data_IF_767437388490
#
_entry.id   IF_767437388490
#
_cell.length_a   1.000
_cell.length_b   1.000
_cell.length_c   1.000
_cell.angle_alpha   90.00
_cell.angle_beta   90.00
_cell.angle_gamma   90.00
#
_symmetry.space_group_name_H-M   'P 1'
#
loop_
_entity.id
_entity.type
_entity.pdbx_description
1 polymer ?
#
# COMPACT_ATOMS: atom_id res chain seq x y z
N UNK A 1 -24.91 14.90 -15.99
CA UNK A 1 -24.33 13.49 -15.41
C UNK A 1 -22.72 14.40 -15.14
N UNK A 2 -22.16 14.81 -16.08
CA UNK A 2 -20.61 15.48 -15.87
C UNK A 2 -20.34 16.65 -14.70
N UNK A 3 -21.41 17.49 -14.22
CA UNK A 3 -21.27 18.95 -13.63
C UNK A 3 -21.60 18.58 -12.44
N UNK A 4 -23.12 17.23 -12.28
CA UNK A 4 -23.34 16.76 -10.85
C UNK A 4 -21.93 16.13 -9.87
N UNK A 5 -21.19 15.38 -10.73
CA UNK A 5 -19.66 14.96 -10.53
C UNK A 5 -18.95 15.96 -10.44
N UNK A 6 -18.61 16.57 -10.64
CA UNK A 6 -17.97 17.82 -10.73
C UNK A 6 -17.98 18.48 -9.69
N UNK A 7 -19.62 18.86 -9.16
CA UNK A 7 -19.69 19.63 -7.98
C UNK A 7 -19.51 18.66 -6.80
N UNK A 8 -19.80 17.48 -6.58
CA UNK A 8 -19.74 15.88 -5.30
C UNK A 8 -18.48 16.28 -5.64
N UNK A 9 -17.36 16.42 -6.74
CA UNK A 9 -15.97 16.09 -6.09
C UNK A 9 -14.93 17.57 -6.05
N UNK A 10 -15.90 18.65 -5.78
CA UNK A 10 -15.65 19.58 -5.33
C UNK A 10 -16.32 19.73 -3.90
N UNK A 11 -17.26 19.23 -3.55
CA UNK A 11 -17.51 19.59 -2.01
C UNK A 11 -17.14 18.20 -1.26
N UNK A 12 -16.47 16.90 -2.11
CA UNK A 12 -15.78 16.25 -0.96
C UNK A 12 -14.30 16.89 -0.85
N UNK A 13 -14.35 17.31 -2.04
CA UNK A 13 -12.50 18.04 -1.45
C UNK A 13 -12.73 19.01 -0.35
N UNK A 14 -13.41 20.15 -0.66
CA UNK A 14 -13.81 21.03 0.50
C UNK A 14 -13.90 20.71 1.67
N UNK A 15 -14.71 19.64 2.46
CA UNK A 15 -14.91 18.92 3.20
C UNK A 15 -13.94 18.29 3.92
N UNK A 16 -12.75 17.51 3.13
CA UNK A 16 -11.56 16.80 3.30
C UNK A 16 -11.04 17.68 3.96
N UNK A 17 -10.66 18.90 3.05
CA UNK A 17 -9.53 19.94 3.51
C UNK A 17 -9.72 21.08 4.77
N UNK A 18 -11.39 20.76 5.11
CA UNK A 18 -11.56 21.31 6.20
C UNK A 18 -11.54 20.16 7.49
N UNK A 19 -11.59 19.10 6.98
CA UNK A 19 -11.11 17.99 8.30
C UNK A 19 -9.35 18.20 8.59
N UNK A 20 -9.00 17.77 7.07
CA UNK A 20 -7.16 18.13 7.48
C UNK A 20 -6.68 19.77 7.99
N UNK A 21 -7.08 20.75 7.65
CA UNK A 21 -7.27 21.71 8.83
C UNK A 21 -6.98 21.57 10.61
N UNK A 22 -8.23 21.20 10.45
CA UNK A 22 -8.73 20.38 12.05
C UNK A 22 -7.63 19.56 12.62
N UNK A 23 -7.34 18.61 11.93
CA UNK A 23 -6.23 17.13 12.34
C UNK A 23 -5.23 18.48 12.24
N UNK A 24 -4.18 19.28 11.66
CA UNK A 24 -3.11 19.88 12.00
C UNK A 24 -3.47 21.15 13.17
N UNK A 25 -4.26 21.33 13.51
CA UNK A 25 -4.88 22.18 14.86
C UNK A 25 -4.32 21.34 15.86
N UNK A 26 -5.01 19.94 16.12
CA UNK A 26 -5.23 18.81 17.51
C UNK A 26 -3.99 18.35 17.51
N UNK A 27 -3.44 17.91 16.42
CA UNK A 27 -1.61 17.62 16.31
C UNK A 27 -2.23 16.17 15.86
N UNK A 28 -0.81 15.64 15.06
CA UNK A 28 -1.08 14.03 14.83
C UNK A 28 -1.94 12.59 15.44
N UNK A 29 -1.65 12.27 17.22
CA UNK A 29 -2.23 11.59 18.03
C UNK A 29 -3.13 11.26 17.75
N UNK A 30 -4.23 12.61 18.43
CA UNK A 30 -5.24 13.02 18.26
C UNK A 30 -6.34 13.10 17.51
N UNK A 31 -5.46 13.33 16.01
CA UNK A 31 -6.52 13.29 14.85
C UNK A 31 -6.55 12.16 14.18
N UNK A 32 -5.20 11.15 14.34
CA UNK A 32 -5.14 9.70 13.99
C UNK A 32 -6.40 8.86 15.23
N UNK A 33 -6.34 9.28 16.14
CA UNK A 33 -7.15 8.36 16.99
C UNK A 33 -8.57 8.73 16.93
N UNK A 34 -9.32 9.96 16.40
CA UNK A 34 -10.29 10.67 15.94
C UNK A 34 -11.12 10.43 15.08
N UNK A 35 -10.00 10.23 14.32
CA UNK A 35 -10.45 9.91 12.50
C UNK A 35 -10.51 8.15 12.75
N UNK A 36 -10.48 7.71 13.48
CA UNK A 36 -10.22 5.98 13.00
C UNK A 36 -11.31 5.99 13.69
N UNK A 37 -11.97 6.59 15.12
CA UNK A 37 -13.53 6.36 15.76
C UNK A 37 -14.54 7.16 14.52
N UNK A 38 -14.28 8.11 13.70
CA UNK A 38 -15.02 8.53 12.95
C UNK A 38 -15.13 7.42 11.84
N UNK A 39 -14.30 6.72 11.11
CA UNK A 39 -14.30 5.42 9.89
C UNK A 39 -14.58 4.26 10.72
N UNK A 40 -14.59 3.87 12.06
CA UNK A 40 -15.46 3.10 12.33
C UNK A 40 -16.98 2.73 12.79
N UNK A 41 -17.19 4.26 12.87
CA UNK A 41 -18.90 4.64 12.64
C UNK A 41 -19.27 4.22 11.23
N UNK A 42 -18.42 5.11 10.14
CA UNK A 42 -19.00 5.41 8.87
C UNK A 42 -18.78 4.53 8.15
N UNK A 43 -17.54 3.48 8.29
CA UNK A 43 -17.02 2.96 7.19
C UNK A 43 -17.97 2.11 6.63
N UNK A 44 -18.63 1.14 7.02
CA UNK A 44 -19.97 0.61 6.22
C UNK A 44 -20.79 1.50 5.41
N UNK A 45 -20.69 2.88 5.48
CA UNK A 45 -21.14 3.85 3.90
C UNK A 45 -20.54 3.61 2.77
N UNK A 46 -19.15 3.39 3.52
CA UNK A 46 -18.07 3.81 2.00
C UNK A 46 -18.00 2.97 0.94
N UNK A 47 -17.93 1.34 1.91
CA UNK A 47 -18.22 0.45 1.13
C UNK A 47 -18.93 -1.11 1.10
N UNK A 48 -19.50 -1.86 0.37
CA UNK A 48 -20.12 -2.55 0.89
C UNK A 48 -19.79 -3.94 1.65
N UNK A 49 -20.42 -3.80 2.96
CA UNK A 49 -20.07 -4.88 4.13
C UNK A 49 -19.88 -5.88 3.51
N UNK A 50 -21.37 -6.59 2.80
CA UNK A 50 -21.03 -8.00 2.10
C UNK A 50 -20.48 -8.23 1.52
N UNK A 51 -18.89 -7.63 0.92
CA UNK A 51 -18.13 -7.90 0.07
C UNK A 51 -16.92 -8.25 0.50
N UNK A 52 -16.97 -7.33 2.18
CA UNK A 52 -15.64 -7.64 2.98
C UNK A 52 -15.96 -8.81 3.52
N UNK A 53 -16.57 -8.89 4.36
CA UNK A 53 -17.32 -10.43 4.66
C UNK A 53 -17.06 -11.53 3.96
N UNK A 54 -17.55 -11.08 2.77
CA UNK A 54 -16.74 -12.66 1.53
C UNK A 54 -15.35 -12.27 1.61
N UNK A 55 -15.08 -11.47 0.98
CA UNK A 55 -13.51 -11.63 0.98
C UNK A 55 -12.73 -12.12 2.63
N UNK A 56 -13.33 -11.73 3.94
CA UNK A 56 -12.77 -12.40 5.36
C UNK A 56 -13.09 -14.27 5.14
N UNK A 57 -14.30 -14.48 4.82
CA UNK A 57 -14.80 -16.06 4.60
C UNK A 57 -13.69 -16.64 3.49
N UNK A 58 -13.53 -16.45 2.41
CA UNK A 58 -12.55 -17.04 1.51
C UNK A 58 -11.11 -16.92 2.00
N UNK A 59 -10.81 -16.28 2.91
CA UNK A 59 -9.53 -16.11 3.33
C UNK A 59 -9.18 -17.07 4.93
N UNK A 60 -10.03 -16.71 5.29
CA UNK A 60 -10.22 -17.40 6.70
C UNK A 60 -11.67 -18.30 6.96
N UNK A 61 -12.28 -19.50 6.08
CA UNK A 61 -13.16 -19.63 6.45
C UNK A 61 -14.25 -20.26 8.25
N UNK A 62 -12.87 -20.34 8.34
CA UNK A 62 -13.71 -20.81 10.03
C UNK A 62 -13.71 -19.45 10.95
N UNK A 63 -13.74 -18.16 10.11
CA UNK A 63 -13.95 -17.08 11.13
C UNK A 63 -15.11 -17.00 11.31
N UNK A 64 -15.74 -17.11 12.91
CA UNK A 64 -17.12 -16.56 13.23
C UNK A 64 -17.37 -15.61 12.75
N UNK A 65 -18.73 -15.31 12.92
CA UNK A 65 -19.73 -13.65 12.86
C UNK A 65 -19.06 -12.71 13.64
N UNK A 66 -18.62 -12.86 14.75
CA UNK A 66 -17.98 -12.24 15.60
C UNK A 66 -16.53 -11.65 15.04
N UNK A 67 -15.76 -12.36 15.20
CA UNK A 67 -14.53 -12.07 14.59
C UNK A 67 -14.35 -11.44 13.29
N UNK A 68 -15.75 -11.95 12.44
CA UNK A 68 -15.38 -11.41 11.21
C UNK A 68 -15.93 -9.43 11.35
N UNK A 69 -16.74 -9.22 12.08
CA UNK A 69 -17.11 -8.09 13.09
C UNK A 69 -16.06 -7.20 13.10
N UNK A 70 -15.88 -8.10 14.07
CA UNK A 70 -14.21 -7.18 14.87
C UNK A 70 -13.09 -7.04 13.96
N UNK A 71 -12.56 -7.78 12.49
CA UNK A 71 -12.31 -7.49 11.60
C UNK A 71 -11.92 -6.21 10.67
N UNK A 72 -13.48 -6.64 10.36
CA UNK A 72 -14.24 -5.18 9.76
C UNK A 72 -13.77 -4.21 10.47
N UNK A 73 -14.44 -3.88 11.89
CA UNK A 73 -14.05 -2.57 12.44
C UNK A 73 -12.81 -2.06 12.76
N UNK A 74 -11.97 -3.12 13.27
CA UNK A 74 -10.56 -2.62 13.04
C UNK A 74 -10.13 -2.20 12.11
N UNK A 75 -10.22 -2.92 10.66
CA UNK A 75 -9.74 -2.50 9.57
C UNK A 75 -10.23 -0.67 9.35
N UNK A 76 -11.61 -0.82 9.68
CA UNK A 76 -12.45 1.00 9.31
C UNK A 76 -10.96 1.79 9.99
N UNK A 77 -10.79 1.00 11.75
CA UNK A 77 -10.32 1.95 12.82
C UNK A 77 -8.89 2.67 12.01
N UNK A 78 -7.95 1.57 11.15
CA UNK A 78 -6.88 1.86 10.53
C UNK A 78 -6.84 2.86 9.18
N UNK A 79 -8.28 2.17 8.38
CA UNK A 79 -7.97 3.51 7.47
C UNK A 79 -8.37 4.94 7.66
N UNK A 80 -9.09 4.94 8.91
CA UNK A 80 -9.38 6.79 9.50
C UNK A 80 -7.95 7.06 10.01
N UNK A 81 -7.29 6.28 10.79
CA UNK A 81 -6.16 6.51 11.54
C UNK A 81 -5.25 7.17 10.16
N UNK A 82 -5.07 6.37 9.09
CA UNK A 82 -4.27 6.69 7.87
C UNK A 82 -4.93 8.14 7.43
N UNK A 83 -5.99 7.89 7.10
CA UNK A 83 -6.36 9.33 6.42
C UNK A 83 -6.31 10.51 6.94
N UNK A 84 -5.78 10.37 8.27
CA UNK A 84 -5.81 12.08 9.43
C UNK A 84 -4.04 12.22 9.19
N UNK A 85 -3.01 10.48 9.13
CA UNK A 85 -1.71 11.00 9.00
C UNK A 85 -1.57 11.60 7.60
N UNK A 86 -2.15 11.63 6.10
CA UNK A 86 -1.57 12.18 5.11
C UNK A 86 -1.55 13.63 5.41
N UNK A 87 -2.32 14.45 6.50
CA UNK A 87 -1.34 15.59 6.80
C UNK A 87 -0.25 15.87 7.41
N UNK A 88 0.51 15.10 8.54
CA UNK A 88 1.24 14.94 9.14
C UNK A 88 2.41 14.25 8.23
N UNK A 89 2.20 13.87 6.84
CA UNK A 89 3.72 13.21 6.02
C UNK A 89 4.74 13.54 6.64
N UNK A 90 4.82 15.16 6.28
CA UNK A 90 6.11 15.68 6.85
C UNK A 90 6.99 15.81 8.04
N UNK A 91 6.24 15.39 9.48
CA UNK A 91 6.26 15.16 10.22
C UNK A 91 6.92 14.23 10.56
N UNK A 92 5.91 13.24 10.20
CA UNK A 92 6.57 11.75 9.78
C UNK A 92 7.63 11.23 9.32
N UNK A 93 7.80 12.13 7.82
CA UNK A 93 9.28 11.55 7.74
C UNK A 93 10.48 12.33 7.95
N UNK A 94 10.38 13.37 8.71
CA UNK A 94 11.39 13.76 10.06
C UNK A 94 11.10 12.67 10.85
N UNK A 95 10.58 12.24 11.39
CA UNK A 95 10.10 11.21 12.53
C UNK A 95 11.61 11.69 13.32
N UNK A 96 11.17 12.73 13.92
CA UNK A 96 11.89 13.25 15.17
C UNK A 96 11.38 12.41 16.76
N UNK A 97 10.49 12.31 16.54
CA UNK A 97 9.63 11.40 17.99
C UNK A 97 10.28 9.86 18.01
N UNK A 98 11.30 9.25 16.62
CA UNK A 98 11.37 8.03 16.82
C UNK A 98 10.28 7.30 16.69
N UNK A 99 8.75 7.40 15.78
CA UNK A 99 7.75 6.97 15.60
C UNK A 99 8.14 5.96 14.50
N UNK A 100 8.91 5.44 13.84
CA UNK A 100 9.48 4.77 12.74
C UNK A 100 10.57 4.01 13.11
N UNK A 101 10.36 2.79 13.48
CA UNK A 101 11.15 1.48 13.90
C UNK A 101 11.62 0.81 12.74
N UNK A 102 12.98 0.60 12.18
CA UNK A 102 12.93 -0.23 10.66
C UNK A 102 14.29 -1.15 11.25
N UNK A 103 13.64 -2.41 10.69
CA UNK A 103 14.36 -3.97 10.57
C UNK A 103 14.68 -4.31 9.15
N UNK A 104 16.28 -4.91 8.78
CA UNK A 104 16.45 -5.05 7.88
C UNK A 104 17.17 -3.97 6.88
N UNK A 105 17.88 -2.88 8.14
CA UNK A 105 18.40 -2.05 6.95
C UNK A 105 19.64 -2.32 6.37
N UNK A 106 20.31 -3.27 6.86
CA UNK A 106 21.28 -3.91 5.95
C UNK A 106 21.33 -4.36 4.71
N UNK A 107 20.06 -4.95 4.60
CA UNK A 107 19.36 -4.88 3.31
C UNK A 107 19.69 -4.13 2.37
N UNK A 108 18.96 -2.77 2.81
CA UNK A 108 19.23 -1.84 2.05
C UNK A 108 20.66 -0.92 1.62
N UNK A 109 21.14 -0.91 2.64
CA UNK A 109 22.94 -0.60 2.89
C UNK A 109 23.49 -1.93 1.31
N UNK A 110 23.61 -2.89 1.23
CA UNK A 110 23.96 -3.68 0.59
C UNK A 110 23.53 -3.37 -0.87
N UNK A 111 22.43 -3.19 -0.96
CA UNK A 111 21.16 -2.67 -2.07
C UNK A 111 22.39 -1.58 -2.94
N UNK A 112 22.42 -0.48 -1.81
CA UNK A 112 23.17 1.03 -2.43
C UNK A 112 24.56 0.78 -2.78
N UNK A 113 25.47 -0.20 -2.15
CA UNK A 113 27.02 -0.30 -1.86
C UNK A 113 26.71 -1.16 -3.71
N UNK A 114 26.15 -1.86 -3.63
CA UNK A 114 26.37 -2.66 -4.96
C UNK A 114 25.47 -2.10 -6.53
N UNK A 115 24.64 -0.64 -6.16
CA UNK A 115 24.20 0.15 -6.95
C UNK A 115 23.10 -0.91 -7.71
N UNK A 116 22.49 -1.57 -6.81
CA UNK A 116 21.69 -2.15 -7.64
C UNK A 116 20.53 -1.99 -7.23
N UNK A 117 19.55 -2.39 -8.57
CA UNK A 117 18.36 -1.99 -8.45
C UNK A 117 17.31 -3.31 -8.66
N UNK A 118 16.18 -2.94 -7.87
CA UNK A 118 15.36 -3.81 -7.15
C UNK A 118 13.87 -3.78 -7.54
N UNK A 119 12.88 -4.64 -7.14
CA UNK A 119 11.79 -4.92 -7.30
C UNK A 119 11.06 -4.75 -5.59
N UNK A 120 10.93 -3.73 -5.05
CA UNK A 120 10.34 -3.95 -3.83
C UNK A 120 8.51 -4.12 -3.79
N UNK A 121 7.83 -5.07 -3.51
CA UNK A 121 6.47 -5.58 -3.32
C UNK A 121 6.20 -5.48 -2.12
N UNK A 122 4.76 -4.86 -1.70
CA UNK A 122 4.12 -5.35 -0.28
C UNK A 122 2.73 -5.19 -0.71
N UNK A 123 1.63 -5.21 0.43
CA UNK A 123 0.22 -5.11 0.49
C UNK A 123 -0.16 -3.45 0.88
N UNK A 124 -1.28 -3.15 1.05
CA UNK A 124 -1.85 -2.19 1.58
C UNK A 124 -2.37 -2.12 3.14
N UNK A 125 -1.27 -2.20 3.42
CA UNK A 125 -1.22 -2.59 5.57
C UNK A 125 -1.15 -1.60 6.11
N UNK A 126 -1.75 -1.00 6.98
CA UNK A 126 -1.55 0.13 8.10
C UNK A 126 -1.41 1.29 6.77
N UNK A 127 -0.63 2.37 7.57
CA UNK A 127 0.09 3.38 6.69
C UNK A 127 1.46 2.73 6.09
N UNK A 128 0.87 2.12 4.40
CA UNK A 128 1.77 2.05 3.62
C UNK A 128 2.43 2.63 2.62
N UNK A 129 2.34 4.35 2.86
CA UNK A 129 2.97 5.68 2.35
C UNK A 129 4.22 5.54 3.11
N UNK A 130 4.57 4.78 4.22
CA UNK A 130 5.57 5.10 4.79
C UNK A 130 6.80 4.24 4.33
N UNK A 131 6.39 3.09 3.91
CA UNK A 131 6.86 2.25 3.66
C UNK A 131 8.14 2.79 2.47
N UNK A 132 7.31 3.38 1.58
CA UNK A 132 8.10 3.97 0.36
C UNK A 132 8.80 5.28 0.80
N UNK A 133 7.95 6.19 1.84
CA UNK A 133 9.11 7.04 1.89
C UNK A 133 10.35 7.15 2.72
N UNK A 134 10.64 6.04 3.45
CA UNK A 134 11.36 5.19 3.96
C UNK A 134 12.49 4.80 3.24
N UNK A 135 11.98 3.73 2.01
CA UNK A 135 12.75 3.54 1.21
C UNK A 135 13.87 4.70 0.45
N UNK A 136 12.92 5.99 0.14
CA UNK A 136 13.50 6.86 -0.67
C UNK A 136 14.27 8.24 0.68
N UNK A 137 13.88 8.35 1.39
CA UNK A 137 15.10 8.98 2.85
C UNK A 137 16.24 8.08 3.18
N UNK A 138 16.30 6.60 2.99
CA UNK A 138 17.41 5.93 2.86
C UNK A 138 17.82 5.95 2.02
N UNK A 139 18.14 6.66 0.83
CA UNK A 139 18.92 6.77 -0.47
C UNK A 139 18.89 6.06 -1.48
N UNK A 140 18.04 5.17 -1.70
CA UNK A 140 17.67 4.11 -2.39
C UNK A 140 16.64 5.02 -3.82
N UNK A 141 17.51 5.17 -4.76
CA UNK A 141 16.47 5.44 -6.18
C UNK A 141 15.28 4.84 -6.86
N UNK A 142 14.09 5.53 -6.03
CA UNK A 142 12.83 4.60 -5.93
C UNK A 142 12.19 5.68 -7.08
N UNK A 143 11.27 4.79 -7.52
CA UNK A 143 10.06 5.36 -8.27
C UNK A 143 8.87 4.29 -7.55
N UNK A 144 7.72 4.77 -7.47
CA UNK A 144 6.84 4.02 -6.20
C UNK A 144 5.21 4.04 -7.79
N UNK A 145 4.93 2.96 -7.70
CA UNK A 145 3.72 3.02 -8.81
C UNK A 145 2.26 3.48 -7.68
N UNK A 146 1.11 4.23 -8.55
CA UNK A 146 0.11 4.22 -7.52
C UNK A 146 -0.97 4.49 -8.80
N UNK A 147 -2.10 4.44 -8.19
CA UNK A 147 -3.41 4.60 -9.31
C UNK A 147 -4.52 5.78 -8.60
N UNK A 148 -3.77 6.72 -9.89
CA UNK A 148 -4.94 8.09 -9.38
C UNK A 148 -6.47 7.75 -8.85
N UNK A 149 -6.92 8.87 -7.76
CA UNK A 149 -7.74 8.75 -7.33
C UNK A 149 -8.56 9.47 -8.05
N UNK A 150 -10.38 8.62 -8.02
CA UNK A 150 -11.44 9.37 -8.48
C UNK A 150 -11.25 10.79 -8.84
N UNK A 151 -11.13 10.95 -7.65
CA UNK A 151 -11.84 12.78 -7.14
C UNK A 151 -10.56 13.75 -7.54
N UNK A 152 -10.90 14.36 -8.78
CA UNK A 152 -9.50 14.85 -9.49
C UNK A 152 -8.76 16.12 -9.02
N UNK A 153 -9.77 16.61 -7.94
CA UNK A 153 -9.28 17.68 -6.87
C UNK A 153 -7.91 17.28 -5.83
N UNK A 154 -8.77 16.64 -5.28
CA UNK A 154 -7.92 15.44 -4.20
C UNK A 154 -6.62 14.53 -5.02
N UNK A 155 -6.66 14.41 -6.13
CA UNK A 155 -5.62 13.48 -6.64
C UNK A 155 -4.61 14.67 -6.70
N UNK A 156 -5.03 15.71 -7.23
CA UNK A 156 -4.31 16.78 -7.17
C UNK A 156 -3.00 17.27 -6.02
N UNK A 157 -3.97 17.01 -5.12
CA UNK A 157 -3.31 17.32 -3.82
C UNK A 157 -2.36 16.16 -2.95
N UNK A 158 -2.91 15.03 -3.28
CA UNK A 158 -2.33 13.86 -3.08
C UNK A 158 -0.94 13.45 -3.55
N UNK A 159 -1.07 13.67 -5.11
CA UNK A 159 0.23 13.94 -6.05
C UNK A 159 1.74 14.87 -5.81
N UNK A 160 1.03 15.58 -5.16
CA UNK A 160 1.61 16.89 -4.66
C UNK A 160 2.11 16.70 -3.18
N UNK A 161 1.55 16.04 -2.11
CA UNK A 161 1.87 15.44 -0.49
C UNK A 161 2.83 14.24 -1.23
N UNK A 162 2.46 13.13 -2.45
CA UNK A 162 3.45 11.84 -2.36
C UNK A 162 4.78 12.60 -3.21
N UNK A 163 4.96 13.16 -3.87
CA UNK A 163 6.11 13.50 -4.67
C UNK A 163 6.93 14.34 -3.43
N UNK A 164 6.44 15.43 -2.80
CA UNK A 164 7.15 15.98 -1.88
C UNK A 164 7.50 15.18 -0.36
N UNK A 165 7.14 14.12 0.23
CA UNK A 165 7.07 13.67 1.10
C UNK A 165 7.22 12.23 0.77
N UNK A 166 6.74 11.59 0.02
CA UNK A 166 7.15 9.64 -0.32
C UNK A 166 8.03 9.54 -1.08
N UNK A 167 7.60 9.99 -2.09
CA UNK A 167 8.65 9.76 -3.16
C UNK A 167 8.54 10.14 -4.19
N UNK A 168 9.96 10.89 -4.80
CA UNK A 168 9.89 11.85 -5.98
C UNK A 168 9.07 11.74 -7.37
N UNK A 169 10.02 10.40 -8.02
CA UNK A 169 9.07 9.45 -8.89
C UNK A 169 8.36 8.93 -8.46
N UNK A 170 7.23 9.48 -9.15
CA UNK A 170 5.40 8.62 -8.78
C UNK A 170 5.23 8.54 -9.96
N UNK A 171 5.04 7.33 -10.52
CA UNK A 171 4.67 6.38 -11.51
C UNK A 171 2.67 6.30 -11.94
N UNK A 172 2.01 6.67 -12.86
CA UNK A 172 0.67 6.13 -12.56
C UNK A 172 0.36 4.68 -12.99
N UNK A 173 -0.20 3.98 -12.24
CA UNK A 173 -0.56 2.35 -12.61
C UNK A 173 -1.34 2.47 -14.45
N UNK A 174 -0.80 1.73 -14.99
CA UNK A 174 -1.17 1.22 -16.12
C UNK A 174 -0.19 0.96 -17.19
N UNK A 175 -0.55 0.80 -18.78
CA UNK A 175 0.30 0.19 -19.62
C UNK A 175 1.45 1.65 -19.99
N UNK A 176 1.69 2.51 -19.77
CA UNK A 176 2.38 3.79 -19.95
C UNK A 176 3.15 3.74 -18.85
N UNK A 177 2.96 3.15 -17.64
CA UNK A 177 3.14 3.14 -16.44
C UNK A 177 4.17 2.37 -16.01
N UNK A 178 3.76 1.13 -16.86
CA UNK A 178 4.48 0.02 -17.08
C UNK A 178 5.78 0.57 -17.88
N UNK A 179 5.37 1.48 -18.92
CA UNK A 179 6.95 1.61 -19.85
C UNK A 179 7.97 2.26 -19.26
N UNK A 180 7.15 3.33 -18.38
CA UNK A 180 7.88 4.35 -17.66
C UNK A 180 8.69 3.70 -16.43
N UNK A 181 7.87 2.69 -15.89
CA UNK A 181 8.53 1.80 -14.71
C UNK A 181 10.27 0.98 -15.14
N UNK A 182 9.93 0.76 -16.51
CA UNK A 182 11.07 -0.19 -17.28
C UNK A 182 11.91 0.74 -17.84
N UNK A 183 11.74 2.11 -18.40
CA UNK A 183 12.62 2.95 -18.16
C UNK A 183 13.70 3.57 -17.00
N UNK A 184 12.64 4.00 -15.97
CA UNK A 184 13.81 4.33 -15.16
C UNK A 184 14.47 3.28 -14.25
N UNK A 185 14.18 1.95 -14.41
CA UNK A 185 14.70 0.41 -13.95
C UNK A 185 15.99 0.45 -14.47
N UNK A 186 16.06 0.43 -16.29
CA UNK A 186 17.21 0.86 -16.43
C UNK A 186 18.12 2.26 -16.07
N UNK A 187 17.34 2.99 -15.67
CA UNK A 187 18.07 4.28 -15.33
C UNK A 187 18.63 4.24 -13.68
N UNK A 188 18.45 2.86 -13.27
CA UNK A 188 18.81 2.91 -12.01
C UNK A 188 18.16 3.09 -10.91
N UNK A 189 17.25 3.37 -10.94
CA UNK A 189 16.26 3.18 -10.02
C UNK A 189 15.28 2.21 -9.76
N UNK A 190 14.85 1.53 -8.64
CA UNK A 190 13.96 0.19 -8.19
C UNK A 190 12.96 1.18 -8.24
N UNK A 191 12.04 -0.29 -8.37
CA UNK A 191 10.23 0.14 -8.16
C UNK A 191 9.41 -0.53 -7.17
N UNK A 192 8.52 -0.06 -6.47
CA UNK A 192 8.25 0.07 -5.72
C UNK A 192 6.67 0.01 -5.55
N UNK A 193 5.87 -1.63 -5.74
CA UNK A 193 4.52 -1.34 -5.93
C UNK A 193 3.91 -2.48 -5.12
N UNK A 194 2.31 -1.78 -4.80
CA UNK A 194 1.48 -2.98 -4.41
C UNK A 194 1.10 -4.21 -5.37
N UNK A 195 1.15 -5.38 -4.81
CA UNK A 195 0.54 -6.67 -5.52
C UNK A 195 -1.19 -7.31 -5.08
N UNK A 196 -1.18 -6.83 -4.11
CA UNK A 196 -2.50 -7.44 -3.20
C UNK A 196 -3.72 -6.70 -3.80
N UNK A 197 -3.91 -6.10 -4.62
CA UNK A 197 -5.06 -5.63 -5.50
C UNK A 197 -5.56 -6.56 -6.88
N UNK A 198 -6.81 -6.72 -6.95
CA UNK A 198 -7.03 -7.53 -8.54
C UNK A 198 -6.37 -6.83 -9.84
N UNK A 199 -5.68 -6.97 -10.57
CA UNK A 199 -5.51 -6.68 -11.77
C UNK A 199 -6.08 -6.97 -13.23
N UNK A 200 -6.97 -6.34 -13.80
CA UNK A 200 -7.68 -7.01 -14.89
C UNK A 200 -6.39 -8.02 -15.74
N UNK A 201 -5.61 -6.95 -16.20
CA UNK A 201 -4.84 -7.77 -16.92
C UNK A 201 -3.91 -8.96 -16.84
N UNK A 202 -3.86 -8.73 -15.24
CA UNK A 202 -2.79 -10.16 -14.45
C UNK A 202 -2.97 -11.42 -15.16
N UNK A 203 -2.36 -12.40 -14.59
CA UNK A 203 -2.93 -14.01 -14.40
C UNK A 203 -3.65 -14.26 -13.25
N UNK A 204 -4.66 -14.94 -13.71
CA UNK A 204 -5.00 -15.92 -13.01
C UNK A 204 -4.04 -16.93 -11.86
N UNK A 205 -3.73 -16.25 -10.60
CA UNK A 205 -2.88 -16.65 -9.21
C UNK A 205 -3.60 -17.17 -8.24
N UNK A 206 -3.50 -18.60 -7.84
CA UNK A 206 -3.97 -18.85 -6.69
C UNK A 206 -3.76 -18.02 -5.09
N UNK A 207 -4.83 -17.04 -4.00
CA UNK A 207 -4.52 -16.51 -3.35
C UNK A 207 -5.71 -16.78 -2.30
N UNK A 208 -5.33 -17.56 -1.15
CA UNK A 208 -5.91 -18.11 0.09
C UNK A 208 -6.68 -19.35 -0.97
N UNK A 209 -6.24 -20.14 -1.38
CA UNK A 209 -6.72 -20.99 -1.89
C UNK A 209 -7.58 -20.84 -3.33
N UNK A 210 -7.80 -19.60 -3.67
CA UNK A 210 -8.99 -19.41 -4.50
C UNK A 210 -8.14 -18.47 -5.93
N UNK A 211 -8.73 -18.84 -7.05
CA UNK A 211 -7.96 -18.06 -8.29
C UNK A 211 -8.43 -16.23 -8.01
N UNK A 212 -7.59 -15.73 -7.90
CA UNK A 212 -7.59 -14.12 -8.59
C UNK A 212 -6.40 -13.27 -9.39
N UNK A 213 -6.96 -12.58 -10.12
CA UNK A 213 -6.31 -12.00 -10.92
C UNK A 213 -5.18 -11.10 -10.45
N UNK A 214 -3.76 -11.35 -10.39
CA UNK A 214 -2.75 -11.10 -9.99
C UNK A 214 -1.81 -10.14 -10.72
N UNK A 215 -0.92 -9.32 -10.18
CA UNK A 215 -0.23 -8.40 -11.13
C UNK A 215 1.01 -9.26 -11.48
N UNK A 216 1.35 -9.71 -12.90
CA UNK A 216 2.49 -10.28 -12.77
C UNK A 216 4.13 -9.39 -12.97
N UNK A 217 3.89 -8.39 -12.91
CA UNK A 217 4.87 -7.07 -12.69
C UNK A 217 5.87 -7.30 -12.33
N UNK A 218 5.89 -7.91 -11.06
CA UNK A 218 7.27 -8.43 -10.43
C UNK A 218 8.42 -9.71 -11.46
N UNK A 219 7.39 -10.50 -11.94
CA UNK A 219 7.82 -11.67 -12.46
C UNK A 219 8.51 -11.54 -13.84
N UNK A 220 7.70 -10.33 -14.68
CA UNK A 220 8.17 -9.84 -15.67
C UNK A 220 9.35 -9.00 -15.61
N UNK A 221 9.72 -8.42 -14.13
CA UNK A 221 11.04 -7.44 -14.14
C UNK A 221 11.95 -8.59 -13.77
N UNK A 222 12.03 -9.86 -13.15
CA UNK A 222 12.73 -10.86 -12.92
C UNK A 222 13.16 -11.28 -14.35
N UNK A 223 12.31 -11.62 -15.35
CA UNK A 223 12.82 -12.42 -16.40
C UNK A 223 13.47 -11.75 -16.95
N UNK A 224 12.90 -10.18 -17.44
CA UNK A 224 13.52 -9.16 -18.13
C UNK A 224 15.51 -8.68 -17.80
N UNK A 225 15.54 -8.52 -16.08
CA UNK A 225 16.18 -8.07 -16.00
C UNK A 225 16.91 -8.61 -14.89
N UNK A 226 17.00 -9.81 -14.77
CA UNK A 226 17.39 -10.85 -13.67
C UNK A 226 17.76 -10.28 -12.32
N UNK A 227 16.84 -9.76 -11.82
CA UNK A 227 16.93 -8.77 -10.51
C UNK A 227 15.75 -9.34 -9.42
N UNK A 228 16.12 -8.93 -8.38
CA UNK A 228 15.59 -9.41 -7.07
C UNK A 228 14.10 -8.97 -6.81
N UNK A 229 13.46 -9.52 -6.14
CA UNK A 229 12.20 -8.93 -5.67
C UNK A 229 12.27 -8.57 -4.00
N UNK A 230 12.19 -7.06 -3.36
CA UNK A 230 12.45 -7.14 -2.02
C UNK A 230 10.97 -6.95 -1.38
N UNK A 231 10.40 -7.82 -0.44
CA UNK A 231 9.44 -7.38 0.34
C UNK A 231 9.96 -6.45 1.58
N UNK A 232 8.83 -6.10 1.26
CA UNK A 232 8.32 -4.77 2.57
C UNK A 232 7.09 -4.88 3.17
N UNK A 233 7.15 -4.95 4.30
CA UNK A 233 5.82 -4.78 5.04
C UNK A 233 5.77 -3.62 6.28
N UNK A 234 4.60 -3.02 6.76
CA UNK A 234 4.42 -2.08 7.80
C UNK A 234 3.20 -2.60 8.33
N UNK A 235 3.35 -2.21 9.88
CA UNK A 235 2.49 -2.39 11.04
C UNK A 235 2.73 -1.90 11.90
N UNK A 236 1.64 -0.99 12.42
CA UNK A 236 1.54 0.17 13.23
C UNK A 236 1.30 -0.93 14.70
N UNK A 237 2.14 -0.74 15.78
CA UNK A 237 2.59 -0.80 16.76
C UNK A 237 1.70 -0.49 17.95
N UNK A 238 1.77 0.84 18.04
CA UNK A 238 1.02 1.38 18.99
C UNK A 238 0.30 2.71 17.95
N UNK A 239 -0.59 3.70 18.47
CA UNK A 239 -1.64 5.29 18.05
C UNK A 239 -0.54 5.41 17.24
N UNK A 240 0.76 5.95 17.15
CA UNK A 240 0.81 6.66 16.09
C UNK A 240 2.76 5.96 15.53
N UNK A 241 3.01 4.67 16.17
CA UNK A 241 4.37 4.26 16.39
C UNK A 241 4.09 3.06 15.10
N UNK A 242 5.24 2.71 14.31
CA UNK A 242 5.00 2.19 13.37
C UNK A 242 6.71 1.24 13.46
N UNK A 243 6.09 -0.27 13.01
CA UNK A 243 7.53 -0.82 12.53
C UNK A 243 7.37 -1.22 10.76
N UNK A 244 8.94 -0.66 10.27
CA UNK A 244 8.76 -1.14 8.85
C UNK A 244 9.73 -2.67 8.64
N UNK A 245 9.23 -3.69 8.26
CA UNK A 245 10.29 -4.17 7.76
C UNK A 245 10.42 -4.69 6.49
N UNK A 246 11.61 -5.06 6.35
CA UNK A 246 12.47 -5.35 5.11
C UNK A 246 13.36 -6.97 5.16
N UNK A 247 12.60 -7.88 4.35
CA UNK A 247 12.76 -9.10 4.04
C UNK A 247 14.02 -9.46 3.13
N UNK A 248 14.46 -10.28 3.25
CA UNK A 248 15.37 -10.97 2.50
C UNK A 248 15.32 -10.95 0.87
N UNK A 249 15.79 -10.47 0.40
CA UNK A 249 15.33 -10.68 -0.84
C UNK A 249 15.05 -11.92 -1.85
N UNK A 250 14.04 -12.05 -2.26
CA UNK A 250 13.20 -13.45 -3.46
C UNK A 250 14.67 -12.86 -4.12
N UNK A 251 15.17 -14.63 -5.03
CA UNK A 251 16.04 -14.91 -6.11
C UNK A 251 15.59 -15.83 -6.87
N UNK A 252 15.33 -15.82 -8.00
CA UNK A 252 14.53 -16.71 -8.91
C UNK A 252 15.37 -17.20 -9.94
N UNK A 253 15.50 -18.47 -9.93
CA UNK A 253 16.39 -19.16 -10.93
C UNK A 253 15.82 -18.42 -12.36
N UNK A 254 16.43 -18.92 -13.27
CA UNK A 254 16.31 -18.45 -14.91
C UNK A 254 14.91 -19.43 -15.56
N UNK A 255 15.21 -20.26 -15.23
CA UNK A 255 13.72 -21.34 -15.58
C UNK A 255 12.37 -21.19 -14.71
N UNK A 256 12.66 -20.39 -13.66
CA UNK A 256 11.02 -20.31 -13.12
C UNK A 256 10.11 -19.52 -13.97
N UNK A 257 9.00 -19.61 -13.93
CA UNK A 257 7.45 -18.99 -15.16
C UNK A 257 7.32 -17.71 -14.25
N UNK A 258 6.48 -16.75 -15.01
CA UNK A 258 6.44 -15.58 -14.63
C UNK A 258 5.23 -15.86 -13.42
N UNK A 259 4.43 -16.84 -13.37
CA UNK A 259 3.02 -17.32 -12.57
C UNK A 259 3.62 -17.84 -11.33
N UNK A 260 4.81 -18.19 -11.54
CA UNK A 260 5.92 -19.18 -10.20
C UNK A 260 6.00 -18.26 -9.46
N UNK A 261 6.70 -17.29 -9.93
CA UNK A 261 7.31 -16.35 -9.02
C UNK A 261 6.01 -15.44 -8.47
N UNK A 262 5.11 -15.08 -9.20
CA UNK A 262 3.83 -14.35 -8.85
C UNK A 262 3.04 -15.07 -7.70
N UNK A 263 3.22 -16.32 -7.57
CA UNK A 263 2.47 -17.34 -6.75
C UNK A 263 3.27 -17.48 -5.70
N UNK A 264 4.33 -17.17 -5.58
CA UNK A 264 5.55 -17.19 -4.47
C UNK A 264 5.37 -15.92 -4.26
N UNK A 265 5.27 -15.06 -4.62
CA UNK A 265 4.62 -13.84 -3.84
C UNK A 265 3.70 -13.47 -3.50
N UNK A 266 2.52 -14.17 -3.80
CA UNK A 266 1.13 -14.49 -3.18
C UNK A 266 1.04 -15.30 -1.69
N UNK A 267 1.94 -16.11 -1.80
CA UNK A 267 2.19 -16.78 -0.81
C UNK A 267 2.91 -16.18 0.25
N UNK A 268 3.99 -15.42 0.07
CA UNK A 268 4.21 -14.56 1.08
C UNK A 268 3.44 -13.26 1.62
N UNK A 269 2.69 -13.13 0.98
CA UNK A 269 1.51 -11.94 1.14
C UNK A 269 0.52 -12.55 1.98
N UNK A 270 -0.03 -13.24 1.65
CA UNK A 270 -0.91 -14.46 2.65
C UNK A 270 -0.25 -14.94 3.64
N UNK A 271 0.85 -14.92 3.92
CA UNK A 271 1.64 -15.56 5.33
C UNK A 271 1.70 -14.07 6.18
N UNK A 272 1.84 -13.06 5.54
CA UNK A 272 1.61 -11.40 6.55
C UNK A 272 0.20 -11.40 6.88
N UNK A 273 -0.84 -11.63 5.68
CA UNK A 273 -2.29 -11.39 6.64
C UNK A 273 -2.97 -12.25 7.02
N UNK A 274 -2.49 -13.82 7.03
CA UNK A 274 -2.64 -14.42 7.95
C UNK A 274 -1.81 -14.19 9.43
N UNK A 275 -1.12 -13.51 9.64
CA UNK A 275 -0.39 -12.63 10.81
C UNK A 275 -1.04 -11.55 11.68
N UNK A 276 -1.90 -10.59 10.69
CA UNK A 276 -2.27 -9.49 11.23
C UNK A 276 -3.67 -9.41 10.31
N UNK A 277 -4.72 -10.04 9.85
CA UNK A 277 -5.87 -9.39 9.02
C UNK A 277 -6.62 -8.78 9.43
N UNK A 278 -6.81 -7.93 10.23
CA UNK A 278 -7.34 -6.42 10.56
C UNK A 278 -6.74 -5.57 10.15
N UNK A 279 -5.37 -5.65 9.53
CA UNK A 279 -4.56 -4.55 9.14
C UNK A 279 -4.43 -4.53 7.48
N UNK A 280 -4.89 -5.71 6.72
CA UNK A 280 -4.82 -5.57 5.36
C UNK A 280 -6.66 -4.64 5.01
N UNK A 281 -6.52 -4.92 3.72
CA UNK A 281 -7.42 -3.83 2.65
C UNK A 281 -8.56 -4.93 2.00
N UNK A 282 -9.33 -5.36 3.25
CA UNK A 282 -10.66 -6.56 2.44
C UNK A 282 -11.47 -5.45 2.16
N UNK A 283 -12.00 -4.39 2.02
CA UNK A 283 -13.03 -3.86 0.99
C UNK A 283 -12.59 -3.54 -0.27
N UNK A 284 -11.48 -4.30 -1.19
CA UNK A 284 -10.93 -4.41 -2.41
C UNK A 284 -11.63 -5.38 -2.70
N UNK A 285 -12.36 -5.49 -4.10
CA UNK A 285 -12.64 -7.28 -4.69
C UNK A 285 -11.72 -7.71 -5.60
N UNK A 286 -11.15 -8.65 -4.55
CA UNK A 286 -9.57 -8.91 -4.71
C UNK A 286 -9.77 -10.34 -5.97
N UNK A 287 -11.31 -11.05 -5.72
CA UNK A 287 -11.76 -12.66 -5.98
C UNK A 287 -12.77 -12.25 -6.96
N UNK A 288 -13.11 -11.16 -7.54
CA UNK A 288 -13.90 -10.24 -8.64
C UNK A 288 -13.52 -11.73 -9.89
#
# INVERSE_FOLDING_TARGET
MKVFKFLRYLIETIIIIFFFFIFKIIGLKKSSFISGKIFLFFGKFFRSQKKIENNLKIAFPNLTNIEIKEHISEMWNYYGKVFAEYIFLNDLRKNQKGNIQINGTDILNKLKENNESVIFVSGHFDNFELMAMYLEKSGIKLSAVYRPLNNIFMNLIMERLRKKYICKKQIKKGRVGLRDSLKLFNEGYSVALMIDQRVSEGSKIKFFNKEAYTTTIPGQFVKKFNCKVVPIYIERIDDIDFKIQIFEPFEFKENVSIDEITLELNKWLEKIIKKNPSKWIWSHNRWK
#
